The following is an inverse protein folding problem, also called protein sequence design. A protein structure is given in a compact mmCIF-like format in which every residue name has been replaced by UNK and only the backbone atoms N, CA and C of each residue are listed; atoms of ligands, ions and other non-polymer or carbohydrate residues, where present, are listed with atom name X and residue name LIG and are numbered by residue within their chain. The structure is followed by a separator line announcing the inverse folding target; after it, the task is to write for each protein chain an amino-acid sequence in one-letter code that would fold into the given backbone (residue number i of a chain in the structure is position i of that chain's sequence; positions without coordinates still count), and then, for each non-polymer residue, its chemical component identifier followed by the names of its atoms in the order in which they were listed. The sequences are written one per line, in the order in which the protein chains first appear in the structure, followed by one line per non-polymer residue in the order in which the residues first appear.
data_IF_388802024728
#
_entry.id   IF_388802024728
#
_cell.length_a   1.000
_cell.length_b   1.000
_cell.length_c   1.000
_cell.angle_alpha   90.00
_cell.angle_beta   90.00
_cell.angle_gamma   90.00
#
_symmetry.space_group_name_H-M   'P 1'
#
loop_
_entity.id
_entity.type
_entity.pdbx_description
1 polymer ?
#
# COMPACT_ATOMS: atom_id res chain seq x y z
N UNK A 1 96.41 23.00 26.92
CA UNK A 1 96.06 21.30 26.67
C UNK A 1 94.46 21.78 27.28
N UNK A 2 93.53 21.93 25.97
CA UNK A 2 91.68 21.25 26.80
C UNK A 2 91.22 21.50 26.12
N UNK A 3 90.81 19.63 25.90
CA UNK A 3 89.98 19.40 25.07
C UNK A 3 88.67 19.94 25.28
N UNK A 4 88.07 20.07 23.97
CA UNK A 4 86.37 20.47 24.12
C UNK A 4 86.17 19.32 23.97
N UNK A 5 85.55 18.59 24.58
CA UNK A 5 84.50 17.17 24.35
C UNK A 5 83.19 17.67 23.45
N UNK A 6 83.27 16.96 22.03
CA UNK A 6 82.11 17.08 22.08
C UNK A 6 80.77 16.20 22.18
N UNK A 7 79.91 16.46 22.95
CA UNK A 7 78.75 15.31 23.49
C UNK A 7 77.71 16.58 22.31
N UNK A 8 77.68 15.86 21.43
CA UNK A 8 76.46 15.70 20.15
C UNK A 8 75.83 14.32 19.41
N UNK A 9 75.66 13.44 20.24
CA UNK A 9 75.78 11.84 19.55
C UNK A 9 74.65 11.55 20.77
N UNK A 10 74.04 12.02 21.97
CA UNK A 10 73.28 11.27 22.79
C UNK A 10 71.87 11.67 22.78
N UNK A 11 71.51 13.15 21.90
CA UNK A 11 70.12 13.64 22.12
C UNK A 11 69.73 12.83 20.85
N UNK A 12 70.04 12.49 20.11
CA UNK A 12 69.38 12.29 18.52
C UNK A 12 68.72 10.34 18.61
N UNK A 13 69.61 9.89 19.59
CA UNK A 13 69.06 8.43 19.77
C UNK A 13 68.01 8.51 20.57
N UNK A 14 67.39 9.53 21.79
CA UNK A 14 67.03 9.59 22.63
C UNK A 14 65.88 9.70 22.24
N UNK A 15 65.45 10.88 21.22
CA UNK A 15 64.68 10.99 20.34
C UNK A 15 63.54 9.82 19.66
N UNK A 16 64.65 8.90 19.11
CA UNK A 16 63.95 8.43 18.31
C UNK A 16 63.95 6.92 18.76
N UNK A 17 64.45 6.65 20.53
CA UNK A 17 63.76 5.55 21.65
C UNK A 17 62.03 6.01 21.77
N UNK A 18 61.70 7.24 21.92
CA UNK A 18 60.44 8.18 22.39
C UNK A 18 59.73 8.58 21.56
N UNK A 19 59.95 7.96 20.50
CA UNK A 19 58.92 8.36 19.02
C UNK A 19 58.70 6.96 18.26
N UNK A 20 59.28 6.09 18.88
CA UNK A 20 59.18 4.81 17.89
C UNK A 20 57.41 4.05 18.60
N UNK A 21 57.24 4.34 19.86
CA UNK A 21 55.84 4.15 20.36
C UNK A 21 54.71 4.95 19.67
N UNK A 22 54.86 6.33 19.88
CA UNK A 22 54.04 7.26 19.59
C UNK A 22 53.66 6.80 17.85
N UNK A 23 54.61 6.27 16.93
CA UNK A 23 54.60 6.12 15.43
C UNK A 23 53.58 4.61 15.43
N UNK A 24 53.90 3.66 16.21
CA UNK A 24 52.97 2.61 16.57
C UNK A 24 51.82 2.67 16.81
N UNK A 25 51.20 3.80 17.72
CA UNK A 25 50.06 4.15 17.86
C UNK A 25 49.28 4.95 16.90
N UNK A 26 50.07 5.96 16.42
CA UNK A 26 49.84 6.10 14.82
C UNK A 26 49.43 5.45 13.75
N UNK A 27 50.12 4.51 13.45
CA UNK A 27 49.89 3.44 12.42
C UNK A 27 48.65 2.88 12.62
N UNK A 28 48.59 2.33 13.87
CA UNK A 28 47.21 1.35 14.57
C UNK A 28 46.17 2.60 13.97
N UNK A 29 46.09 3.88 14.78
CA UNK A 29 44.66 4.98 14.30
C UNK A 29 44.83 4.53 13.10
N UNK A 30 45.66 5.00 12.15
CA UNK A 30 45.31 5.13 10.72
C UNK A 30 45.12 4.06 10.50
N UNK A 31 45.35 2.46 10.36
CA UNK A 31 44.60 1.16 10.20
C UNK A 31 43.00 1.61 10.49
N UNK A 32 42.99 1.62 11.68
CA UNK A 32 41.45 1.70 12.63
C UNK A 32 40.55 3.03 11.80
N UNK A 33 41.00 3.64 10.79
CA UNK A 33 40.14 5.03 10.35
C UNK A 33 40.48 4.49 9.17
N UNK A 34 41.25 3.87 8.54
CA UNK A 34 41.19 2.91 7.24
C UNK A 34 39.59 2.24 7.03
N UNK A 35 39.84 1.19 8.09
CA UNK A 35 38.80 0.43 8.36
C UNK A 35 37.61 1.11 8.08
N UNK A 36 36.82 2.11 9.13
CA UNK A 36 35.94 3.08 9.12
C UNK A 36 35.55 3.42 8.18
N UNK A 37 37.07 3.90 7.11
CA UNK A 37 36.61 4.78 6.05
C UNK A 37 36.13 3.70 4.70
N UNK A 38 36.35 2.72 4.55
CA UNK A 38 36.06 1.25 4.13
C UNK A 38 34.36 0.60 4.64
N UNK A 39 34.08 1.10 5.91
CA UNK A 39 32.96 0.71 6.69
C UNK A 39 32.02 1.78 6.13
N UNK A 40 32.12 3.08 6.08
CA UNK A 40 31.40 3.71 5.48
C UNK A 40 31.15 4.14 4.33
N UNK A 41 31.96 3.05 3.32
CA UNK A 41 31.51 2.82 1.35
C UNK A 41 30.66 1.53 1.44
N UNK A 42 30.71 0.88 2.35
CA UNK A 42 30.32 -0.37 2.13
C UNK A 42 28.88 0.03 3.04
N UNK A 43 28.58 1.48 4.06
CA UNK A 43 27.55 1.83 4.49
C UNK A 43 26.60 2.26 3.58
N UNK A 44 27.40 3.11 2.87
CA UNK A 44 26.41 3.82 1.79
C UNK A 44 26.07 2.92 0.71
N UNK A 45 26.38 2.09 0.23
CA UNK A 45 26.33 1.23 -0.53
C UNK A 45 25.07 0.40 -0.12
N UNK A 46 25.07 -0.37 1.23
CA UNK A 46 23.89 -0.95 1.79
C UNK A 46 22.68 0.34 1.71
N UNK A 47 23.00 1.33 2.46
CA UNK A 47 21.68 2.59 1.92
C UNK A 47 21.53 2.23 1.08
N UNK A 48 21.78 2.35 0.11
CA UNK A 48 21.70 2.79 -1.36
C UNK A 48 20.58 1.70 -1.82
N UNK A 49 21.38 0.17 -1.38
CA UNK A 49 20.17 -1.15 -1.43
C UNK A 49 19.00 -0.84 -0.32
N UNK A 50 19.01 -0.53 0.59
CA UNK A 50 17.81 -0.26 1.34
C UNK A 50 16.97 0.33 0.79
N UNK A 51 16.78 1.94 0.24
CA UNK A 51 16.83 2.93 -0.32
C UNK A 51 15.61 1.95 -1.96
N UNK A 52 16.48 1.22 -2.27
CA UNK A 52 16.10 0.77 -3.76
C UNK A 52 14.95 -0.68 -3.19
N UNK A 53 15.25 -1.01 -2.10
CA UNK A 53 14.65 -2.26 -2.02
C UNK A 53 12.73 -1.83 -1.64
N UNK A 54 11.86 -3.13 -2.08
CA UNK A 54 10.39 -2.60 -1.89
C UNK A 54 10.06 -3.52 -0.88
N UNK A 55 10.85 -3.98 0.12
CA UNK A 55 10.43 -4.56 1.26
C UNK A 55 11.45 -4.14 2.63
N UNK A 56 10.52 -2.75 2.88
CA UNK A 56 10.21 -2.14 4.23
C UNK A 56 9.46 -2.45 5.02
N UNK A 57 8.42 -2.96 4.38
CA UNK A 57 7.22 -3.28 5.75
C UNK A 57 6.50 -4.15 4.62
N UNK A 58 6.01 -5.66 5.38
CA UNK A 58 5.85 -7.06 5.33
C UNK A 58 4.26 -7.07 5.72
N UNK A 59 3.20 -7.57 4.90
CA UNK A 59 1.47 -7.12 5.42
C UNK A 59 1.22 -8.67 5.62
N UNK A 60 1.17 -9.45 5.64
CA UNK A 60 0.60 -11.27 5.61
C UNK A 60 -0.65 -11.15 6.23
N UNK A 61 -1.95 -11.28 5.27
CA UNK A 61 -2.80 -11.95 5.29
C UNK A 61 -3.50 -13.29 6.07
N UNK A 62 -2.44 -13.90 6.72
CA UNK A 62 -2.67 -15.44 7.68
C UNK A 62 -3.55 -15.91 6.52
N UNK A 63 -3.11 -16.67 5.79
CA UNK A 63 -3.66 -17.62 4.40
C UNK A 63 -5.21 -17.11 3.50
N UNK A 64 -5.68 -15.77 3.89
CA UNK A 64 -6.38 -14.75 2.59
C UNK A 64 -7.21 -14.09 3.88
N UNK A 65 -7.58 -12.90 3.73
CA UNK A 65 -8.09 -12.17 4.19
C UNK A 65 -9.28 -11.78 3.19
N UNK A 66 -10.49 -11.96 3.39
CA UNK A 66 -11.60 -11.29 2.55
C UNK A 66 -12.06 -10.18 1.96
N UNK A 67 -11.29 -9.36 1.02
CA UNK A 67 -12.31 -7.98 0.73
C UNK A 67 -13.36 -7.39 0.17
N UNK A 68 -14.67 -7.20 0.82
CA UNK A 68 -16.01 -7.66 0.79
C UNK A 68 -15.96 -6.43 -0.90
N UNK A 69 -15.68 -5.63 -0.62
CA UNK A 69 -15.85 -4.22 -2.20
C UNK A 69 -15.11 -4.60 -3.36
N UNK A 70 -13.96 -5.33 -3.10
CA UNK A 70 -13.13 -5.75 -4.50
C UNK A 70 -13.50 -7.56 -5.01
N UNK A 71 -14.07 -8.14 -3.76
CA UNK A 71 -14.38 -9.58 -4.06
C UNK A 71 -12.76 -9.85 -4.00
N UNK A 72 -11.86 -9.99 -3.62
CA UNK A 72 -10.36 -10.37 -3.08
C UNK A 72 -10.25 -10.75 -1.83
N UNK A 73 -9.71 -12.19 -1.76
CA UNK A 73 -8.64 -12.21 -0.48
C UNK A 73 -7.38 -11.54 -0.59
N UNK A 74 -7.03 -10.96 0.06
CA UNK A 74 -5.87 -10.14 0.34
C UNK A 74 -5.10 -11.66 0.72
N UNK A 75 -3.70 -11.77 -0.24
CA UNK A 75 -2.68 -12.47 0.69
C UNK A 75 -1.53 -11.88 1.58
N UNK A 76 -1.01 -11.10 1.11
CA UNK A 76 0.14 -10.34 1.20
C UNK A 76 0.45 -9.03 0.62
N UNK A 77 1.15 -8.11 1.00
CA UNK A 77 1.71 -6.89 0.53
C UNK A 77 3.04 -6.93 0.80
N UNK A 78 3.89 -5.61 0.18
CA UNK A 78 4.71 -5.40 0.79
C UNK A 78 5.20 -4.28 0.25
N UNK A 79 5.97 -3.25 0.73
CA UNK A 79 5.92 -2.23 0.23
C UNK A 79 7.49 -1.51 0.76
N UNK A 80 7.97 -0.57 -0.15
CA UNK A 80 9.60 -0.23 0.22
C UNK A 80 9.00 1.76 -0.17
N UNK A 81 10.19 2.53 -0.22
CA UNK A 81 9.95 3.58 -0.27
C UNK A 81 9.20 4.37 -1.44
N UNK A 82 9.69 3.66 -2.89
CA UNK A 82 9.08 3.82 -4.46
C UNK A 82 7.97 2.63 -4.53
N UNK A 83 7.93 2.06 -4.38
CA UNK A 83 6.98 1.25 -5.00
C UNK A 83 6.22 0.28 -3.86
N UNK A 84 5.08 -0.47 -4.09
CA UNK A 84 4.25 -1.25 -3.37
C UNK A 84 4.00 -2.26 -4.13
N UNK A 85 4.03 -3.38 -3.50
CA UNK A 85 3.12 -4.92 -4.47
C UNK A 85 2.04 -5.36 -3.41
N UNK A 86 1.24 -5.11 -4.28
CA UNK A 86 0.09 -6.06 -3.49
C UNK A 86 -0.37 -7.53 -3.87
N UNK A 87 -0.45 -8.67 -3.61
CA UNK A 87 -0.99 -10.19 -4.10
C UNK A 87 -1.89 -10.33 -3.43
N UNK A 88 -2.87 -10.97 -4.55
CA UNK A 88 -4.73 -11.00 -3.72
C UNK A 88 -4.97 -12.16 -4.95
N UNK A 89 -6.09 -13.06 -4.17
CA UNK A 89 -6.41 -13.97 -4.92
C UNK A 89 -7.75 -13.86 -5.49
N UNK A 90 -8.42 -14.23 -6.50
CA UNK A 90 -9.70 -13.67 -6.95
C UNK A 90 -10.46 -14.63 -7.06
N UNK A 91 -11.08 -15.62 -6.13
CA UNK A 91 -12.01 -16.96 -6.42
C UNK A 91 -13.44 -16.51 -7.26
N UNK A 92 -13.18 -17.09 -8.10
CA UNK A 92 -13.60 -17.67 -9.38
C UNK A 92 -14.90 -18.93 -9.08
N UNK A 93 -16.31 -18.95 -9.27
CA UNK A 93 -16.88 -19.86 -8.87
C UNK A 93 -16.61 -20.85 -10.07
N UNK A 94 -16.95 -22.13 -9.99
CA UNK A 94 -16.85 -22.91 -11.23
C UNK A 94 -18.27 -22.81 -11.91
N UNK A 95 -18.20 -23.14 -12.91
CA UNK A 95 -19.42 -22.72 -13.88
C UNK A 95 -20.84 -24.05 -13.78
N UNK A 96 -20.05 -25.33 -13.01
CA UNK A 96 -20.77 -26.47 -12.52
C UNK A 96 -20.90 -26.42 -10.92
N UNK A 97 -20.68 -25.45 -10.22
CA UNK A 97 -20.46 -25.21 -8.98
C UNK A 97 -21.95 -24.94 -8.73
N UNK A 98 -22.93 -25.55 -7.37
CA UNK A 98 -23.75 -24.71 -6.85
C UNK A 98 -23.22 -24.24 -5.81
N UNK A 99 -23.29 -23.13 -6.08
CA UNK A 99 -22.67 -22.00 -4.96
C UNK A 99 -23.98 -20.60 -5.03
N UNK A 100 -24.41 -20.10 -3.90
CA UNK A 100 -24.97 -18.67 -3.79
C UNK A 100 -23.52 -17.75 -4.30
N UNK A 101 -24.18 -16.89 -5.34
CA UNK A 101 -23.52 -15.56 -5.67
C UNK A 101 -24.18 -14.42 -5.24
N UNK A 102 -23.16 -13.10 -4.96
CA UNK A 102 -23.95 -11.93 -5.16
C UNK A 102 -24.27 -11.28 -6.29
N UNK A 103 -25.33 -10.98 -6.66
CA UNK A 103 -25.51 -10.25 -8.10
C UNK A 103 -24.38 -9.55 -8.31
N UNK A 104 -23.78 -8.50 -7.92
CA UNK A 104 -22.50 -7.72 -8.42
C UNK A 104 -21.55 -8.41 -9.20
N UNK A 105 -21.78 -10.11 -8.97
CA UNK A 105 -20.40 -10.84 -9.79
C UNK A 105 -20.62 -10.33 -11.00
N UNK A 106 -21.86 -10.18 -11.84
CA UNK A 106 -21.92 -9.85 -12.99
C UNK A 106 -21.58 -8.68 -13.39
N UNK A 107 -21.84 -7.60 -12.72
CA UNK A 107 -20.88 -6.23 -13.14
C UNK A 107 -19.43 -5.96 -13.02
N UNK A 108 -18.45 -7.19 -12.35
CA UNK A 108 -17.41 -6.86 -12.87
C UNK A 108 -16.59 -7.62 -13.90
N UNK A 109 -17.54 -6.72 -14.92
CA UNK A 109 -17.04 -7.22 -16.65
C UNK A 109 -16.92 -6.28 -17.16
N UNK A 110 -15.89 -6.38 -17.95
CA UNK A 110 -15.58 -4.60 -18.87
C UNK A 110 -16.29 -4.00 -19.33
N UNK A 111 -16.36 -2.42 -19.24
CA UNK A 111 -17.35 -1.40 -19.68
C UNK A 111 -17.42 -1.54 -21.06
N UNK A 112 -16.89 -2.31 -21.48
CA UNK A 112 -17.06 -2.44 -23.08
C UNK A 112 -17.89 -3.59 -23.08
N UNK A 113 -17.74 -4.50 -22.46
CA UNK A 113 -19.19 -5.75 -22.82
C UNK A 113 -20.15 -5.36 -22.40
N UNK A 114 -20.37 -4.53 -21.09
CA UNK A 114 -21.29 -3.76 -20.55
C UNK A 114 -21.97 -2.70 -21.91
N UNK A 115 -21.61 -2.18 -22.72
CA UNK A 115 -22.42 -1.39 -23.34
C UNK A 115 -22.45 -2.06 -24.44
N UNK A 116 -21.91 -2.96 -24.92
CA UNK A 116 -22.52 -4.33 -26.13
C UNK A 116 -23.63 -4.57 -25.79
N UNK A 117 -23.48 -5.27 -23.72
CA UNK A 117 -24.81 -5.73 -23.94
C UNK A 117 -26.00 -5.11 -23.69
N UNK A 118 -26.01 -3.79 -23.31
CA UNK A 118 -26.89 -2.52 -23.30
C UNK A 118 -27.31 -2.56 -25.00
N UNK A 119 -26.69 -2.00 -25.89
CA UNK A 119 -26.69 -1.79 -26.87
C UNK A 119 -27.66 -3.27 -27.54
N UNK A 120 -27.22 -4.54 -27.54
CA UNK A 120 -28.24 -5.78 -27.94
C UNK A 120 -29.58 -5.87 -27.30
N UNK A 121 -29.49 -5.51 -25.92
CA UNK A 121 -30.80 -5.25 -25.43
C UNK A 121 -31.53 -4.42 -25.73
N UNK A 122 -31.35 -3.21 -26.34
CA UNK A 122 -32.25 -1.63 -26.68
C UNK A 122 -32.84 -2.64 -28.17
N UNK A 123 -32.21 -3.52 -28.96
CA UNK A 123 -32.55 -3.99 -29.99
C UNK A 123 -33.91 -4.77 -30.24
N UNK A 124 -34.03 -5.71 -28.93
CA UNK A 124 -34.90 -6.35 -28.64
C UNK A 124 -36.31 -6.19 -29.00
N UNK A 125 -37.28 -7.22 -29.58
CA UNK A 125 -38.59 -6.64 -29.69
C UNK A 125 -39.29 -6.35 -28.55
N UNK A 126 -39.34 -7.11 -27.26
CA UNK A 126 -39.85 -6.73 -26.09
C UNK A 126 -39.35 -5.96 -25.67
N UNK A 127 -38.36 -4.94 -25.97
CA UNK A 127 -38.17 -3.71 -25.38
C UNK A 127 -38.48 -2.53 -25.79
N UNK A 128 -38.81 -2.62 -27.50
CA UNK A 128 -39.79 -1.83 -27.91
C UNK A 128 -41.25 -1.85 -27.39
N UNK A 129 -41.42 -3.30 -27.19
CA UNK A 129 -43.07 -3.29 -26.44
C UNK A 129 -42.79 -2.25 -25.55
N UNK A 130 -42.30 -2.92 -24.31
CA UNK A 130 -42.37 -1.90 -23.33
C UNK A 130 -41.90 -0.48 -23.10
N UNK A 131 -41.99 0.08 -24.63
CA UNK A 131 -41.60 1.50 -24.92
C UNK A 131 -42.93 2.05 -25.42
N UNK A 132 -43.61 0.95 -25.91
CA UNK A 132 -45.16 1.50 -26.24
C UNK A 132 -46.19 1.35 -25.67
N UNK A 133 -45.81 0.87 -24.55
CA UNK A 133 -46.97 0.43 -23.50
C UNK A 133 -47.37 1.64 -22.67
N UNK A 134 -48.83 2.25 -22.73
CA UNK A 134 -48.91 3.53 -22.44
C UNK A 134 -49.24 3.54 -20.91
N UNK A 135 -48.55 4.75 -20.66
CA UNK A 135 -48.27 4.77 -18.93
C UNK A 135 -48.94 6.34 -18.38
N UNK A 136 -50.14 6.34 -17.91
CA UNK A 136 -50.42 7.75 -17.18
C UNK A 136 -49.23 8.14 -16.16
N UNK A 137 -49.59 9.59 -16.21
CA UNK A 137 -48.98 10.34 -14.85
C UNK A 137 -49.58 11.58 -14.62
N UNK A 138 -49.63 11.93 -13.31
CA UNK A 138 -48.38 11.21 -12.01
C UNK A 138 -49.12 9.48 -11.79
N UNK A 139 -48.28 8.91 -11.93
CA UNK A 139 -48.20 7.62 -11.06
C UNK A 139 -48.69 7.69 -9.46
N UNK A 140 -49.83 7.05 -9.08
CA UNK A 140 -50.40 6.46 -8.22
C UNK A 140 -50.14 5.54 -7.49
N UNK A 141 -49.57 4.19 -7.86
CA UNK A 141 -48.42 3.12 -7.95
C UNK A 141 -47.74 3.00 -9.22
N UNK A 142 -46.83 1.94 -8.48
CA UNK A 142 -45.42 2.11 -9.16
C UNK A 142 -45.44 0.22 -9.89
N UNK A 143 -46.84 0.03 -10.67
CA UNK A 143 -47.10 -1.15 -11.80
C UNK A 143 -46.13 -1.63 -12.68
N UNK A 144 -46.54 -3.02 -12.65
CA UNK A 144 -45.61 -3.37 -13.65
C UNK A 144 -45.45 -2.61 -15.02
N UNK A 145 -46.29 -1.90 -15.92
CA UNK A 145 -45.58 -1.28 -16.36
C UNK A 145 -45.05 0.03 -16.95
N UNK A 146 -45.22 0.65 -15.70
CA UNK A 146 -44.19 1.61 -15.18
C UNK A 146 -42.53 1.01 -15.08
N UNK A 147 -42.11 -0.11 -14.06
CA UNK A 147 -40.92 -1.13 -14.45
C UNK A 147 -40.41 -1.09 -15.70
N UNK A 148 -41.48 -1.59 -16.39
CA UNK A 148 -40.70 -2.29 -18.20
C UNK A 148 -40.77 -0.95 -18.73
N UNK A 149 -41.43 0.23 -18.39
CA UNK A 149 -41.37 1.52 -19.36
C UNK A 149 -40.13 2.53 -18.62
N UNK A 150 -39.66 2.09 -17.34
CA UNK A 150 -38.41 2.63 -16.51
C UNK A 150 -37.43 2.20 -17.22
N UNK A 151 -37.15 0.79 -17.31
CA UNK A 151 -36.17 -0.26 -17.87
C UNK A 151 -36.08 -0.10 -19.50
N UNK A 152 -37.01 0.05 -19.98
CA UNK A 152 -36.85 0.14 -21.36
C UNK A 152 -36.33 1.95 -22.02
N UNK A 153 -36.32 2.99 -21.06
CA UNK A 153 -35.60 4.28 -21.10
C UNK A 153 -34.46 4.24 -21.06
N UNK A 154 -34.25 3.45 -19.76
CA UNK A 154 -32.56 3.20 -19.43
C UNK A 154 -32.24 2.31 -20.28
N UNK A 155 -32.16 1.71 -20.60
CA UNK A 155 -31.74 0.76 -22.00
C UNK A 155 -31.74 1.38 -23.11
N UNK A 156 -32.22 2.19 -23.48
CA UNK A 156 -31.71 2.90 -24.56
C UNK A 156 -31.45 4.07 -24.45
N UNK A 157 -30.75 4.46 -23.34
CA UNK A 157 -30.17 5.75 -22.86
C UNK A 157 -31.54 7.55 -22.85
N UNK A 158 -32.36 7.24 -22.85
CA UNK A 158 -33.38 8.44 -22.59
C UNK A 158 -33.14 8.90 -21.61
N UNK A 159 -32.53 9.76 -21.08
CA UNK A 159 -32.04 10.24 -19.86
C UNK A 159 -33.33 10.95 -19.12
N UNK A 160 -34.21 11.65 -20.02
CA UNK A 160 -35.02 12.59 -19.12
C UNK A 160 -36.27 11.89 -19.34
N UNK A 161 -36.82 11.20 -19.73
CA UNK A 161 -37.94 9.95 -19.24
C UNK A 161 -37.61 9.02 -17.90
N UNK A 162 -36.52 8.29 -17.90
CA UNK A 162 -35.63 7.78 -17.64
C UNK A 162 -35.62 8.65 -15.82
N UNK A 163 -35.54 9.42 -15.95
CA UNK A 163 -35.34 10.65 -14.75
C UNK A 163 -36.53 10.62 -14.01
N UNK A 164 -37.53 10.90 -14.92
CA UNK A 164 -39.14 11.29 -14.57
C UNK A 164 -39.33 9.75 -13.68
N UNK A 165 -39.30 8.75 -14.58
CA UNK A 165 -39.47 7.29 -13.74
C UNK A 165 -38.93 6.83 -12.50
N UNK A 166 -37.82 7.17 -12.47
CA UNK A 166 -36.87 7.30 -11.40
C UNK A 166 -37.21 7.90 -10.29
N UNK A 167 -37.40 9.49 -10.28
CA UNK A 167 -38.11 10.64 -8.95
C UNK A 167 -39.36 9.70 -8.88
N UNK A 168 -40.38 8.92 -9.52
CA UNK A 168 -41.81 8.59 -8.65
C UNK A 168 -41.07 7.07 -8.60
N UNK A 169 -40.34 6.59 -8.55
CA UNK A 169 -39.81 5.20 -7.91
C UNK A 169 -39.47 5.57 -6.96
N UNK A 170 -38.91 6.81 -6.53
CA UNK A 170 -38.19 6.96 -5.29
C UNK A 170 -39.39 7.18 -4.16
N UNK A 171 -40.58 8.41 -5.03
CA UNK A 171 -41.65 8.72 -4.00
C UNK A 171 -42.72 7.42 -3.81
N UNK A 172 -42.71 6.90 -4.71
CA UNK A 172 -44.14 5.69 -4.51
C UNK A 172 -43.47 4.35 -3.42
N UNK A 173 -42.15 3.80 -3.57
CA UNK A 173 -41.29 2.84 -3.69
C UNK A 173 -40.49 2.91 -2.62
N UNK A 174 -39.60 3.25 -2.76
CA UNK A 174 -38.26 4.11 -1.81
C UNK A 174 -38.55 4.49 -0.63
N UNK A 175 -39.69 5.49 -0.82
CA UNK A 175 -39.95 6.52 0.71
C UNK A 175 -40.82 5.72 1.79
N UNK A 176 -41.03 4.42 1.38
CA UNK A 176 -42.14 3.72 2.53
C UNK A 176 -40.76 3.10 3.06
N UNK A 177 -41.96 2.82 4.80
CA UNK A 177 -40.71 2.36 5.76
C UNK A 177 -40.08 0.88 6.07
N UNK A 178 -41.32 -0.15 5.21
CA UNK A 178 -40.51 -1.16 4.28
C UNK A 178 -39.15 -1.23 3.93
N UNK A 179 -38.87 -0.22 2.44
CA UNK A 179 -37.95 -0.05 2.01
C UNK A 179 -36.64 0.60 2.79
N UNK A 180 -36.84 1.47 3.30
CA UNK A 180 -36.20 2.34 4.52
C UNK A 180 -35.47 1.11 5.78
N UNK A 181 -36.48 0.26 5.83
CA UNK A 181 -35.54 -0.76 7.22
C UNK A 181 -34.69 -1.63 6.20
N UNK A 182 -35.03 -1.23 4.54
CA UNK A 182 -33.86 -2.37 4.17
C UNK A 182 -32.73 -1.42 3.56
N UNK A 183 -32.90 -0.89 3.10
CA UNK A 183 -32.20 0.32 3.07
C UNK A 183 -30.68 0.55 3.87
N UNK A 184 -31.10 0.93 4.87
CA UNK A 184 -30.20 1.55 6.42
C UNK A 184 -30.07 -0.20 6.86
N UNK A 185 -28.71 -0.28 6.97
CA UNK A 185 -28.64 -0.95 7.89
C UNK A 185 -27.52 -0.48 9.51
N UNK A 186 -27.91 -1.19 10.23
CA UNK A 186 -27.00 -1.15 11.67
C UNK A 186 -25.60 -1.09 11.42
N UNK A 187 -25.13 0.19 12.29
CA UNK A 187 -23.75 -0.11 12.54
C UNK A 187 -23.44 -1.59 13.50
N UNK A 188 -23.76 -2.86 12.68
CA UNK A 188 -23.10 -3.73 13.48
C UNK A 188 -21.81 -4.67 12.49
N UNK A 189 -21.16 -5.35 12.59
CA UNK A 189 -20.26 -6.69 11.74
C UNK A 189 -21.29 -7.42 11.12
N UNK A 190 -20.55 -7.65 9.98
CA UNK A 190 -21.81 -8.52 8.64
C UNK A 190 -21.38 -9.88 9.34
N UNK A 191 -22.74 -9.94 8.69
CA UNK A 191 -22.93 -11.60 9.62
C UNK A 191 -22.55 -12.16 8.47
N UNK A 192 -21.17 -13.44 8.30
CA UNK A 192 -20.26 -13.85 7.40
C UNK A 192 -21.19 -15.46 7.20
N UNK A 193 -21.76 -15.51 5.88
CA UNK A 193 -22.02 -16.78 5.22
C UNK A 193 -21.59 -17.08 4.19
N UNK A 194 -21.35 -18.75 4.75
CA UNK A 194 -20.69 -19.30 3.41
C UNK A 194 -21.25 -19.93 2.37
N UNK A 195 -21.28 -19.49 0.68
CA UNK A 195 -21.96 -19.50 -0.57
C UNK A 195 -21.99 -21.39 -1.00
N UNK A 196 -20.99 -22.30 -0.01
CA UNK A 196 -21.06 -23.23 -1.02
C UNK A 196 -22.20 -24.50 -0.04
N UNK A 197 -23.13 -24.15 0.60
CA UNK A 197 -24.36 -24.75 1.06
C UNK A 197 -25.62 -24.02 0.82
N UNK A 198 -25.74 -24.53 -0.26
CA UNK A 198 -27.03 -23.92 -0.74
C UNK A 198 -28.01 -24.29 -0.37
N UNK A 199 -28.35 -26.07 0.02
CA UNK A 199 -29.05 -26.68 0.82
C UNK A 199 -29.74 -26.00 1.88
N UNK A 200 -28.39 -25.83 2.61
CA UNK A 200 -28.56 -25.22 3.97
C UNK A 200 -29.19 -23.98 4.09
N UNK A 201 -28.80 -22.53 3.22
CA UNK A 201 -29.13 -21.47 2.78
C UNK A 201 -30.84 -21.32 2.65
N UNK A 202 -31.09 -22.34 1.64
CA UNK A 202 -32.47 -22.30 1.33
C UNK A 202 -33.29 -23.05 2.63
N UNK A 203 -33.08 -24.32 3.05
CA UNK A 203 -33.82 -24.74 4.31
C UNK A 203 -33.99 -23.66 5.34
N UNK A 204 -32.49 -23.06 5.78
CA UNK A 204 -32.98 -21.87 6.57
C UNK A 204 -33.15 -20.77 6.66
N UNK A 205 -33.73 -20.08 5.41
CA UNK A 205 -34.33 -19.06 5.08
C UNK A 205 -33.40 -18.10 4.98
N UNK A 206 -31.99 -17.96 5.38
CA UNK A 206 -31.57 -16.87 5.85
C UNK A 206 -30.96 -16.05 5.12
N UNK A 207 -31.83 -15.46 3.67
CA UNK A 207 -31.88 -14.62 2.58
C UNK A 207 -32.99 -13.88 1.94
N UNK A 208 -34.43 -14.95 2.96
CA UNK A 208 -35.73 -14.89 2.55
C UNK A 208 -36.03 -14.82 0.64
N UNK A 209 -36.53 -13.73 0.22
CA UNK A 209 -37.03 -13.31 -0.48
C UNK A 209 -35.91 -12.66 -1.32
N UNK A 210 -34.54 -12.67 -0.70
CA UNK A 210 -33.46 -11.83 -1.67
C UNK A 210 -32.86 -12.71 -2.69
N UNK A 211 -33.13 -14.31 -2.57
CA UNK A 211 -32.28 -15.32 -2.79
C UNK A 211 -33.23 -15.44 -3.92
N UNK A 212 -32.91 -15.59 -5.07
CA UNK A 212 -33.56 -15.55 -6.69
C UNK A 212 -32.95 -16.51 -7.72
N UNK A 213 -33.65 -17.46 -8.56
CA UNK A 213 -32.95 -18.14 -9.28
C UNK A 213 -32.63 -17.32 -10.50
N UNK A 214 -32.04 -17.15 -11.50
CA UNK A 214 -31.58 -16.81 -12.52
C UNK A 214 -31.14 -17.74 -13.47
N UNK A 215 -31.67 -17.31 -15.05
CA UNK A 215 -31.11 -18.08 -15.68
C UNK A 215 -30.17 -17.43 -16.79
N UNK A 216 -29.38 -18.02 -16.83
CA UNK A 216 -27.86 -17.32 -17.96
C UNK A 216 -27.70 -18.66 -18.47
N UNK A 217 -27.63 -18.39 -19.99
CA UNK A 217 -27.52 -19.45 -20.82
C UNK A 217 -28.06 -20.54 -20.88
N UNK A 218 -29.12 -20.75 -20.20
CA UNK A 218 -29.73 -21.75 -20.15
C UNK A 218 -29.41 -22.69 -18.22
N UNK A 219 -28.33 -22.15 -17.41
CA UNK A 219 -28.08 -22.86 -16.48
C UNK A 219 -28.63 -21.98 -15.29
N UNK A 220 -29.47 -22.56 -14.36
CA UNK A 220 -30.19 -21.93 -13.49
C UNK A 220 -28.99 -21.09 -12.23
N UNK A 221 -28.72 -20.40 -11.71
CA UNK A 221 -27.73 -20.19 -10.98
C UNK A 221 -28.58 -19.50 -9.62
N UNK A 222 -28.10 -19.91 -8.60
CA UNK A 222 -28.77 -18.82 -6.93
C UNK A 222 -27.89 -17.16 -7.00
N UNK A 223 -28.99 -16.28 -6.62
CA UNK A 223 -28.30 -14.91 -7.01
C UNK A 223 -28.77 -14.53 -5.47
N UNK A 224 -28.13 -13.60 -4.83
CA UNK A 224 -28.46 -12.56 -3.88
C UNK A 224 -28.49 -11.57 -4.15
N UNK A 225 -30.54 -11.22 -4.00
CA UNK A 225 -30.48 -9.91 -4.76
C UNK A 225 -31.22 -9.25 -3.89
N UNK A 226 -31.14 -7.78 -3.49
CA UNK A 226 -31.84 -6.82 -2.47
C UNK A 226 -32.98 -6.88 -3.29
N UNK A 227 -34.23 -7.38 -2.01
CA UNK A 227 -35.55 -7.05 -2.41
C UNK A 227 -36.14 -5.73 -2.86
N UNK A 228 -35.37 -4.64 -2.24
CA UNK A 228 -36.06 -3.00 -2.92
C UNK A 228 -35.01 -3.20 -4.68
N UNK A 229 -34.40 -3.87 -4.62
CA UNK A 229 -33.77 -4.23 -6.11
C UNK A 229 -34.29 -4.76 -7.05
N UNK A 230 -35.22 -5.89 -6.21
CA UNK A 230 -36.19 -6.47 -7.06
C UNK A 230 -37.22 -5.96 -7.45
N UNK A 231 -37.60 -4.68 -6.26
CA UNK A 231 -38.61 -4.33 -6.56
C UNK A 231 -38.84 -2.76 -8.16
N UNK A 232 -37.33 -2.59 -8.43
CA UNK A 232 -37.74 -1.84 -9.38
C UNK A 232 -37.44 -2.85 -10.71
N UNK A 233 -37.52 -4.02 -10.69
CA UNK A 233 -37.52 -4.28 -11.89
C UNK A 233 -38.99 -5.01 -12.14
N UNK A 234 -39.23 -5.38 -13.86
CA UNK A 234 -40.53 -6.33 -14.25
C UNK A 234 -40.65 -7.57 -13.85
N UNK A 235 -41.46 -8.24 -13.94
CA UNK A 235 -41.88 -9.77 -13.79
C UNK A 235 -40.90 -10.65 -14.98
N UNK A 236 -40.26 -11.75 -13.83
CA UNK A 236 -39.91 -12.45 -15.79
C UNK A 236 -38.67 -12.40 -15.55
N UNK A 237 -37.90 -10.95 -15.23
CA UNK A 237 -36.46 -10.26 -15.81
C UNK A 237 -35.33 -11.74 -15.56
N UNK A 238 -35.40 -11.93 -15.15
CA UNK A 238 -34.44 -13.39 -13.99
C UNK A 238 -34.38 -14.32 -15.19
N UNK A 239 -35.13 -14.77 -16.27
CA UNK A 239 -35.05 -15.36 -17.39
C UNK A 239 -34.88 -14.65 -18.75
N UNK A 240 -34.57 -13.35 -18.80
CA UNK A 240 -34.96 -13.11 -20.27
C UNK A 240 -33.31 -12.75 -20.94
N UNK A 241 -33.00 -13.06 -21.63
CA UNK A 241 -31.65 -12.42 -22.25
C UNK A 241 -30.96 -11.46 -22.23
N UNK A 242 -29.24 -11.43 -21.91
CA UNK A 242 -28.69 -9.99 -21.22
C UNK A 242 -29.48 -9.07 -20.05
N UNK A 243 -30.54 -9.36 -19.69
CA UNK A 243 -31.25 -8.52 -18.58
C UNK A 243 -30.17 -8.66 -17.39
N UNK A 244 -30.44 -10.01 -16.65
CA UNK A 244 -29.57 -10.35 -15.57
C UNK A 244 -27.66 -9.63 -15.47
N UNK A 245 -26.92 -9.24 -16.59
CA UNK A 245 -25.60 -8.87 -16.69
C UNK A 245 -26.16 -7.10 -16.40
N UNK A 246 -27.26 -6.99 -17.17
CA UNK A 246 -27.67 -5.35 -17.02
C UNK A 246 -28.15 -5.03 -15.61
N UNK A 247 -28.46 -5.86 -15.01
CA UNK A 247 -29.08 -5.34 -13.86
C UNK A 247 -28.98 -5.04 -12.78
N UNK A 248 -27.52 -4.96 -12.39
CA UNK A 248 -26.79 -4.48 -11.70
C UNK A 248 -26.40 -2.57 -11.97
N UNK A 249 -26.22 -2.52 -12.95
CA UNK A 249 -25.47 -1.28 -13.62
C UNK A 249 -27.21 -0.45 -13.41
N UNK A 250 -28.26 -1.11 -13.42
CA UNK A 250 -29.49 -0.33 -13.68
C UNK A 250 -29.58 0.13 -12.00
N UNK A 251 -29.60 -1.00 -11.42
CA UNK A 251 -29.60 -0.82 -9.74
C UNK A 251 -28.95 0.70 -9.31
N UNK A 252 -27.44 0.51 -9.68
CA UNK A 252 -26.38 1.35 -9.69
C UNK A 252 -27.19 2.64 -10.23
N UNK A 253 -27.49 3.01 -11.03
CA UNK A 253 -28.17 4.26 -11.80
C UNK A 253 -29.17 4.69 -10.98
N UNK A 254 -30.30 3.64 -10.03
CA UNK A 254 -31.16 3.97 -9.15
C UNK A 254 -30.74 3.98 -8.03
N UNK A 255 -29.27 4.20 -7.58
CA UNK A 255 -28.72 4.45 -6.19
C UNK A 255 -29.11 3.31 -4.88
N UNK A 256 -29.20 2.12 -5.64
CA UNK A 256 -30.24 0.96 -4.43
C UNK A 256 -28.17 0.61 -3.87
N UNK A 257 -28.47 0.23 -2.64
CA UNK A 257 -27.20 -1.19 -2.00
C UNK A 257 -27.05 -2.22 -2.74
N UNK A 258 -25.69 -2.48 -2.46
CA UNK A 258 -25.41 -3.68 -2.95
C UNK A 258 -25.32 -4.90 -2.09
N UNK A 259 -26.46 -4.47 -0.91
CA UNK A 259 -25.39 -5.18 0.04
C UNK A 259 -27.39 -5.89 0.64
N UNK A 260 -27.29 -7.01 1.43
CA UNK A 260 -28.59 -7.40 1.65
C UNK A 260 -28.70 -7.82 3.10
N UNK A 261 -29.96 -7.57 3.77
CA UNK A 261 -29.88 -7.18 5.38
C UNK A 261 -30.61 -8.91 5.58
N UNK A 262 -30.37 -8.93 7.61
CA UNK A 262 -30.99 -10.12 7.82
C UNK A 262 -32.41 -9.55 8.71
N UNK A 263 -33.11 -10.34 8.98
CA UNK A 263 -34.22 -9.45 10.10
C UNK A 263 -33.87 -8.39 11.07
N UNK A 264 -32.56 -8.63 11.73
CA UNK A 264 -31.73 -7.82 12.27
C UNK A 264 -31.15 -6.43 11.97
N UNK A 265 -31.52 -6.00 10.46
CA UNK A 265 -31.09 -4.98 9.63
C UNK A 265 -28.86 -5.18 9.59
N UNK A 266 -29.06 -6.29 9.73
CA UNK A 266 -27.47 -6.56 10.21
C UNK A 266 -27.52 -7.19 8.25
N UNK A 267 -25.97 -6.48 7.74
CA UNK A 267 -25.53 -6.91 6.68
C UNK A 267 -24.62 -8.54 6.44
N UNK A 268 -25.41 -9.49 5.61
CA UNK A 268 -25.13 -10.88 5.01
C UNK A 268 -24.16 -10.27 4.36
N UNK A 269 -23.26 -10.88 4.28
CA UNK A 269 -21.94 -11.01 3.70
C UNK A 269 -21.13 -11.87 2.69
N UNK A 270 -22.06 -12.86 1.70
CA UNK A 270 -21.29 -13.99 0.97
C UNK A 270 -19.69 -14.21 1.29
N UNK A 271 -19.13 -15.03 2.02
CA UNK A 271 -17.41 -14.92 2.07
C UNK A 271 -17.31 -16.36 1.50
N UNK A 272 -16.52 -16.77 -0.04
CA UNK A 272 -16.00 -18.16 -0.25
C UNK A 272 -15.29 -18.80 0.73
N UNK A 273 -15.10 -19.64 0.69
CA UNK A 273 -13.54 -20.66 0.98
C UNK A 273 -12.29 -19.73 1.24
N UNK A 274 -11.61 -20.14 2.19
CA UNK A 274 -10.45 -19.72 1.76
C UNK A 274 -9.39 -19.95 0.36
N UNK A 275 -8.06 -19.61 0.06
CA UNK A 275 -8.00 -20.29 -1.53
C UNK A 275 -6.74 -21.16 -0.71
N UNK A 276 -7.25 -22.75 -0.98
CA UNK A 276 -6.31 -23.81 -1.31
C UNK A 276 -4.84 -23.69 -1.78
N UNK A 277 -3.66 -24.48 -0.99
CA UNK A 277 -2.35 -24.80 -2.01
C UNK A 277 -2.71 -25.20 -3.15
N UNK A 278 -3.77 -25.74 -3.47
CA UNK A 278 -3.78 -26.24 -5.42
C UNK A 278 -4.49 -25.33 -5.62
N UNK A 279 -4.95 -24.00 -5.78
CA UNK A 279 -5.18 -22.71 -6.28
C UNK A 279 -6.85 -22.82 -7.00
N UNK A 280 -7.19 -24.67 -6.75
CA UNK A 280 -9.07 -24.88 -7.11
C UNK A 280 -9.30 -25.77 -5.87
N UNK A 281 -10.44 -25.73 -5.79
CA UNK A 281 -11.45 -26.31 -5.20
C UNK A 281 -12.58 -26.93 -5.76
N UNK A 282 -13.42 -27.72 -5.20
CA UNK A 282 -14.55 -28.17 -5.91
C UNK A 282 -15.61 -27.12 -6.46
N UNK A 283 -15.43 -25.91 -5.72
CA UNK A 283 -16.44 -25.04 -5.98
C UNK A 283 -16.35 -23.28 -6.84
N UNK A 284 -14.67 -23.41 -6.56
CA UNK A 284 -14.29 -21.99 -6.84
C UNK A 284 -12.45 -22.51 -7.34
N UNK A 285 -12.34 -21.90 -8.16
CA UNK A 285 -10.85 -21.77 -9.12
C UNK A 285 -10.16 -20.06 -8.34
N UNK A 286 -9.12 -19.98 -7.76
CA UNK A 286 -8.53 -18.99 -7.55
C UNK A 286 -7.14 -18.26 -8.46
N UNK A 287 -7.65 -17.17 -9.05
CA UNK A 287 -6.56 -16.70 -9.56
C UNK A 287 -5.84 -15.64 -8.79
N UNK A 288 -4.57 -15.89 -8.77
CA UNK A 288 -3.43 -15.01 -8.09
C UNK A 288 -3.46 -13.84 -8.95
N UNK A 289 -3.15 -12.55 -8.40
CA UNK A 289 -2.83 -11.54 -9.35
C UNK A 289 -1.90 -10.53 -8.03
N UNK A 290 -0.51 -10.19 -8.72
CA UNK A 290 0.06 -9.70 -8.04
C UNK A 290 0.12 -8.27 -8.96
N UNK A 291 0.12 -7.31 -8.19
CA UNK A 291 -0.31 -5.56 -8.64
C UNK A 291 0.70 -4.81 -8.03
N UNK A 292 1.72 -4.42 -8.83
CA UNK A 292 2.59 -3.68 -8.16
C UNK A 292 3.04 -2.25 -9.19
N UNK A 293 2.49 -0.92 -8.25
CA UNK A 293 2.39 0.05 -8.52
C UNK A 293 3.49 1.14 -7.68
N UNK A 294 4.15 2.02 -8.83
CA UNK A 294 5.46 3.03 -7.99
C UNK A 294 4.30 4.11 -7.63
N UNK A 295 4.64 4.62 -5.91
CA UNK A 295 3.71 4.95 -5.15
C UNK A 295 4.05 6.50 -5.92
N UNK A 296 2.82 7.06 -6.63
CA UNK A 296 2.95 8.80 -7.49
C UNK A 296 3.18 9.58 -5.66
N UNK A 297 3.95 9.95 -5.21
CA UNK A 297 4.69 11.33 -4.41
C UNK A 297 3.34 12.78 -4.85
N UNK A 298 2.96 12.48 -6.07
CA UNK A 298 2.18 13.90 -6.60
C UNK A 298 1.37 13.61 -7.55
N UNK A 299 -0.19 12.65 -6.76
CA UNK A 299 -1.07 12.13 -7.61
C UNK A 299 -1.88 13.27 -7.87
N UNK A 300 -2.39 13.08 -8.96
CA UNK A 300 -3.21 14.08 -9.91
C UNK A 300 -4.76 14.43 -9.80
N UNK A 301 -5.68 15.30 -10.25
CA UNK A 301 -6.47 15.69 -8.68
C UNK A 301 -7.95 14.53 -9.00
N UNK A 302 -7.92 13.51 -10.19
CA UNK A 302 -8.58 12.15 -10.50
C UNK A 302 -8.66 11.02 -8.96
N UNK A 303 -7.07 10.60 -8.79
CA UNK A 303 -6.54 10.32 -7.89
C UNK A 303 -6.88 10.43 -6.44
N UNK A 304 -6.57 11.22 -6.16
CA UNK A 304 -7.02 12.44 -4.47
C UNK A 304 -8.49 12.06 -3.96
N UNK A 305 -9.17 11.94 -5.31
CA UNK A 305 -10.51 11.33 -4.63
C UNK A 305 -10.93 9.62 -4.52
N UNK A 306 -10.15 9.03 -4.33
CA UNK A 306 -10.16 7.37 -3.82
C UNK A 306 -10.04 7.48 -2.50
N UNK A 307 -11.22 6.59 -2.12
CA UNK A 307 -11.72 6.99 -0.48
C UNK A 307 -10.66 6.04 0.29
N UNK A 308 -8.85 5.41 -0.38
CA UNK A 308 -8.37 4.87 -0.06
C UNK A 308 -7.01 5.70 0.12
N UNK A 309 -7.26 7.18 0.00
CA UNK A 309 -6.32 8.36 -0.50
C UNK A 309 -5.76 8.66 0.82
N UNK A 310 -4.93 8.83 1.57
CA UNK A 310 -5.03 10.12 2.26
C UNK A 310 -3.77 11.08 2.35
N UNK A 311 -4.21 12.16 2.98
CA UNK A 311 -3.09 13.70 2.66
C UNK A 311 -1.91 12.54 3.59
N UNK A 312 -1.99 12.49 4.89
CA UNK A 312 -1.02 12.49 6.26
C UNK A 312 -0.32 11.23 5.87
N UNK A 313 -1.02 10.13 5.35
CA UNK A 313 0.05 9.31 4.54
C UNK A 313 1.22 9.71 3.62
N UNK A 314 0.48 10.50 2.68
CA UNK A 314 1.87 10.76 1.66
C UNK A 314 2.36 11.75 1.98
N UNK A 315 2.28 12.49 2.71
CA UNK A 315 3.11 13.23 3.36
C UNK A 315 4.22 12.88 4.70
N UNK A 316 4.13 11.74 4.96
CA UNK A 316 5.30 10.81 6.06
C UNK A 316 6.01 10.33 4.58
N UNK A 317 5.40 9.77 3.21
CA UNK A 317 6.33 9.12 2.67
C UNK A 317 6.64 10.19 2.07
N UNK A 318 6.64 11.72 1.24
CA UNK A 318 7.25 12.18 0.89
C UNK A 318 8.59 12.49 1.77
N UNK A 319 8.14 12.99 2.87
CA UNK A 319 9.57 13.33 3.97
C UNK A 319 10.24 12.12 4.56
N UNK A 320 9.97 10.53 4.15
CA UNK A 320 10.99 9.89 4.06
C UNK A 320 11.60 9.87 2.74
N UNK A 321 11.15 9.99 1.87
CA UNK A 321 11.73 9.97 0.64
C UNK A 321 12.52 11.52 0.41
N UNK A 322 12.91 12.21 0.92
CA UNK A 322 13.39 13.21 0.94
C UNK A 322 14.69 13.29 1.36
N UNK A 323 14.55 12.73 3.06
CA UNK A 323 15.68 12.62 3.97
C UNK A 323 16.38 11.26 3.59
N UNK A 324 15.86 10.77 3.23
CA UNK A 324 16.77 9.63 2.69
C UNK A 324 17.75 9.92 1.49
N UNK A 325 17.28 10.55 0.36
CA UNK A 325 18.04 11.07 0.12
C UNK A 325 19.16 11.93 0.22
N UNK A 326 18.69 13.07 0.88
CA UNK A 326 19.83 13.60 1.73
C UNK A 326 20.85 13.01 2.33
N UNK A 327 20.51 11.86 2.95
CA UNK A 327 21.34 11.10 3.27
C UNK A 327 22.19 10.63 2.58
N UNK A 328 21.99 10.21 1.43
CA UNK A 328 22.55 9.90 0.68
C UNK A 328 23.55 10.68 0.45
N UNK A 329 23.80 12.13 -0.23
CA UNK A 329 24.60 13.16 -0.23
C UNK A 329 25.46 13.61 0.97
N UNK A 330 24.87 12.99 2.12
CA UNK A 330 25.47 13.61 3.29
C UNK A 330 26.82 12.06 3.48
N UNK A 331 26.23 10.90 3.16
CA UNK A 331 27.10 9.87 3.43
C UNK A 331 28.52 10.01 1.96
N UNK A 332 27.68 10.58 1.14
CA UNK A 332 28.67 10.71 -0.29
C UNK A 332 29.77 11.93 0.42
N UNK A 333 28.91 13.30 0.62
CA UNK A 333 30.36 14.01 1.11
C UNK A 333 31.13 13.86 2.22
N UNK A 334 30.43 12.74 3.34
CA UNK A 334 31.42 11.99 4.64
C UNK A 334 32.45 11.13 4.08
N UNK A 335 31.96 10.14 3.06
CA UNK A 335 33.20 9.15 2.34
C UNK A 335 34.25 10.05 1.48
N UNK A 336 33.79 10.59 0.74
CA UNK A 336 35.04 11.56 0.55
C UNK A 336 35.75 12.05 1.30
N UNK A 337 35.53 13.45 2.09
CA UNK A 337 36.38 13.85 3.47
C UNK A 337 36.94 12.60 4.07
N UNK A 338 36.68 11.76 4.16
CA UNK A 338 37.28 10.47 5.35
C UNK A 338 38.29 9.75 4.36
N UNK A 339 38.37 9.27 3.33
CA UNK A 339 39.41 9.22 2.30
C UNK A 339 40.40 10.77 2.57
N UNK A 340 39.66 12.00 2.18
CA UNK A 340 40.86 12.64 2.12
C UNK A 340 41.58 12.73 3.18
N UNK A 341 41.09 12.60 4.18
CA UNK A 341 41.95 12.72 5.48
C UNK A 341 43.31 11.82 5.37
N UNK A 342 43.39 10.79 4.91
CA UNK A 342 44.39 10.23 4.48
C UNK A 342 45.49 10.48 3.79
N UNK A 343 45.21 12.05 2.78
CA UNK A 343 46.04 12.65 2.18
C UNK A 343 46.14 13.20 2.29
N UNK A 344 45.65 14.27 3.34
CA UNK A 344 45.88 15.61 4.43
C UNK A 344 45.91 14.93 5.69
N UNK A 345 47.43 15.31 6.11
CA UNK A 345 46.97 14.78 7.85
C UNK A 345 46.73 15.72 8.79
N UNK A 346 45.83 16.78 8.46
CA UNK A 346 45.55 17.72 9.28
C UNK A 346 44.44 17.13 10.38
N UNK A 347 44.05 17.31 11.70
CA UNK A 347 43.53 17.04 12.42
C UNK A 347 42.11 17.99 11.90
N UNK A 348 41.94 18.79 11.41
CA UNK A 348 40.47 19.39 11.10
C UNK A 348 39.80 18.50 10.19
N UNK A 349 40.45 17.75 9.10
CA UNK A 349 39.31 16.91 8.24
C UNK A 349 38.82 15.90 9.17
N UNK A 350 39.88 15.57 9.81
CA UNK A 350 39.39 14.36 10.68
C UNK A 350 37.80 14.49 11.33
N UNK A 351 37.69 15.72 11.99
CA UNK A 351 36.40 16.36 12.92
C UNK A 351 35.37 16.77 11.73
N UNK A 352 35.86 17.40 10.75
CA UNK A 352 34.80 17.36 9.93
C UNK A 352 33.79 16.08 9.38
N UNK A 353 34.82 15.30 8.97
CA UNK A 353 34.50 13.83 8.50
C UNK A 353 33.70 13.37 9.70
N UNK A 354 34.29 13.08 10.73
CA UNK A 354 33.17 12.44 12.01
C UNK A 354 32.14 13.16 12.04
N UNK A 355 32.18 14.68 11.87
CA UNK A 355 30.62 15.00 12.58
C UNK A 355 29.85 15.53 11.06
N UNK A 356 30.30 15.03 9.91
CA UNK A 356 29.30 14.91 8.91
C UNK A 356 28.91 13.63 8.96
N UNK A 357 29.38 12.23 9.36
CA UNK A 357 29.26 11.13 9.49
C UNK A 357 27.77 10.59 10.52
N UNK A 358 28.18 11.64 11.79
CA UNK A 358 27.24 11.72 12.80
C UNK A 358 25.82 12.16 12.44
N UNK A 359 25.76 13.28 11.48
CA UNK A 359 24.77 13.87 10.57
C UNK A 359 23.85 12.94 9.53
N UNK A 360 25.46 12.12 9.27
CA UNK A 360 24.29 11.14 8.01
C UNK A 360 24.33 10.37 9.00
N UNK A 361 24.04 9.16 10.09
CA UNK A 361 23.26 8.63 11.01
C UNK A 361 22.44 9.49 11.49
N UNK A 362 22.05 10.99 12.01
CA UNK A 362 21.23 11.24 12.95
C UNK A 362 20.04 11.23 11.41
N UNK A 363 20.51 11.65 9.96
CA UNK A 363 18.93 11.83 9.47
C UNK A 363 18.29 10.29 8.68
N UNK A 364 19.62 9.39 8.94
CA UNK A 364 19.02 7.77 8.90
C UNK A 364 18.16 7.45 9.82
N UNK A 365 18.47 8.30 10.56
CA UNK A 365 17.21 7.50 12.12
C UNK A 365 15.97 8.25 11.93
N UNK A 366 16.50 9.20 11.62
CA UNK A 366 14.75 10.16 11.24
C UNK A 366 13.83 9.69 10.28
N UNK A 367 14.73 8.69 8.97
CA UNK A 367 13.53 7.96 8.07
C UNK A 367 13.49 6.88 8.88
N UNK A 368 14.36 6.03 9.74
CA UNK A 368 13.15 5.13 10.49
C UNK A 368 12.24 5.76 11.57
N UNK A 369 12.18 6.81 11.69
CA UNK A 369 11.46 7.23 12.98
C UNK A 369 9.81 7.73 12.13
N UNK A 370 10.05 8.07 11.04
CA UNK A 370 9.21 8.74 9.98
C UNK A 370 8.17 7.57 9.56
N UNK A 371 8.82 6.23 9.23
CA UNK A 371 8.57 4.93 8.87
C UNK A 371 7.57 4.74 10.02
N UNK A 372 8.32 4.08 11.19
CA UNK A 372 7.56 3.90 12.09
C UNK A 372 6.11 4.74 12.68
N UNK A 373 6.42 5.78 12.32
CA UNK A 373 5.22 7.10 12.47
C UNK A 373 3.99 6.53 11.66
N UNK A 374 4.57 6.76 10.22
CA UNK A 374 3.39 6.41 9.31
C UNK A 374 2.88 4.51 8.96
N UNK A 375 3.61 3.50 9.67
CA UNK A 375 3.22 2.39 10.23
C UNK A 375 2.34 2.55 11.45
N UNK A 376 2.28 2.94 12.21
CA UNK A 376 1.17 3.30 13.19
C UNK A 376 0.01 4.15 12.80
N UNK A 377 -0.03 4.87 12.36
CA UNK A 377 -0.71 6.31 11.60
C UNK A 377 -1.40 4.87 10.70
N UNK A 378 -0.94 4.19 9.79
CA UNK A 378 -1.79 3.41 8.44
C UNK A 378 -2.73 2.53 9.30
N UNK A 379 -2.04 1.93 10.24
CA UNK A 379 -2.82 0.77 11.28
C UNK A 379 -4.13 1.39 11.67
N UNK A 380 -3.69 2.60 12.62
CA UNK A 380 -5.47 3.18 13.28
C UNK A 380 -6.19 3.83 12.37
N UNK A 381 -5.51 4.50 10.98
CA UNK A 381 -6.49 5.12 10.38
C UNK A 381 -7.02 4.77 9.04
N UNK A 382 -6.48 3.55 8.33
CA UNK A 382 -6.21 3.15 7.03
C UNK A 382 -7.00 1.66 6.94
N UNK A 383 -8.22 1.09 7.14
CA UNK A 383 -8.28 -0.17 7.61
C UNK A 383 -8.42 -0.81 6.17
N UNK A 384 -8.37 0.18 4.96
CA UNK A 384 -8.25 -0.45 3.70
C UNK A 384 -7.09 -0.92 3.22
N UNK A 385 -5.93 -0.37 3.66
CA UNK A 385 -4.27 -1.28 3.53
C UNK A 385 -4.10 -2.34 4.52
N UNK A 386 -4.83 -1.70 5.92
CA UNK A 386 -4.47 -3.14 6.72
C UNK A 386 -5.73 -3.57 7.47
N UNK A 387 -6.12 -4.81 6.79
CA UNK A 387 -7.60 -5.28 7.00
C UNK A 387 -7.35 -6.02 8.40
N UNK A 388 -8.96 -5.79 9.14
CA UNK A 388 -8.42 -7.09 10.23
C UNK A 388 -7.19 -8.24 10.03
N UNK A 389 -6.59 -8.77 11.43
CA UNK A 389 -6.17 -10.14 11.48
C UNK A 389 -4.99 -10.24 10.50
N UNK A 390 -4.58 -8.94 10.19
CA UNK A 390 -3.37 -8.82 9.07
C UNK A 390 -2.18 -9.28 10.04
N UNK A 391 -1.00 -9.38 9.82
CA UNK A 391 0.16 -9.63 10.71
C UNK A 391 1.14 -8.22 9.97
N UNK A 392 1.58 -7.89 10.52
CA UNK A 392 2.55 -6.79 10.22
C UNK A 392 3.76 -7.26 10.80
N UNK A 393 4.80 -7.29 9.64
CA UNK A 393 6.21 -7.60 9.80
C UNK A 393 7.53 -6.53 8.91
N UNK A 394 8.34 -6.68 9.84
CA UNK A 394 9.84 -5.37 8.78
C UNK A 394 10.57 -5.94 8.07
N UNK A 395 10.59 -5.93 6.72
CA UNK A 395 11.71 -6.28 5.93
C UNK A 395 12.72 -6.00 5.99
N UNK A 396 14.25 -6.62 4.72
CA UNK A 396 15.28 -6.35 5.06
C UNK A 396 15.71 -4.82 4.89
N UNK A 397 15.31 -3.64 4.06
CA UNK A 397 15.38 -2.57 4.13
C UNK A 397 15.47 -1.69 5.71
N UNK A 398 14.71 -2.42 6.66
CA UNK A 398 14.59 -1.59 8.41
C UNK A 398 16.13 -2.08 8.69
N UNK A 399 16.45 -3.87 8.57
CA UNK A 399 17.32 -4.05 9.12
C UNK A 399 18.90 -3.44 8.39
N UNK A 400 18.73 -3.20 7.41
CA UNK A 400 19.69 -2.28 6.67
C UNK A 400 20.18 -0.74 6.90
N UNK A 401 18.79 -0.01 7.33
CA UNK A 401 18.82 1.03 7.89
C UNK A 401 19.45 0.89 9.04
N UNK A 402 19.30 0.02 9.86
CA UNK A 402 19.80 -0.02 11.25
C UNK A 402 21.31 -0.17 11.11
N UNK A 403 21.52 -1.27 10.29
CA UNK A 403 23.35 -1.59 10.44
C UNK A 403 23.81 -0.19 9.71
N UNK A 404 23.49 0.63 8.17
CA UNK A 404 23.82 1.91 8.36
C UNK A 404 23.64 2.99 9.19
N UNK A 405 22.95 2.85 10.13
CA UNK A 405 22.88 4.05 11.45
C UNK A 405 24.07 3.77 12.37
N UNK A 406 24.24 2.33 12.64
CA UNK A 406 25.46 1.82 13.94
C UNK A 406 26.75 2.15 12.99
N UNK A 407 27.06 1.87 11.95
CA UNK A 407 28.08 2.21 11.10
C UNK A 407 28.54 3.87 10.85
N UNK A 408 27.72 4.55 11.14
CA UNK A 408 28.04 6.52 10.83
C UNK A 408 27.98 6.68 12.14
N UNK A 409 27.29 6.41 12.92
CA UNK A 409 27.75 6.25 14.44
C UNK A 409 28.57 6.18 15.05
N UNK A 410 29.09 4.78 14.69
CA UNK A 410 30.19 4.20 15.65
C UNK A 410 31.79 4.86 14.72
N UNK A 411 31.68 5.08 13.24
CA UNK A 411 32.36 5.64 12.60
C UNK A 411 32.61 6.92 12.92
N UNK A 412 31.57 8.08 12.73
CA UNK A 412 31.67 9.22 13.32
C UNK A 412 32.44 9.50 14.74
N UNK A 413 32.06 8.61 16.20
CA UNK A 413 32.72 8.48 17.03
C UNK A 413 34.29 8.03 17.44
N UNK A 414 34.57 7.66 15.98
CA UNK A 414 36.00 7.02 16.01
C UNK A 414 36.88 8.15 15.16
N UNK A 415 36.01 8.83 14.55
CA UNK A 415 36.95 9.91 13.81
C UNK A 415 37.39 11.28 15.14
N UNK A 416 36.17 11.48 15.23
CA UNK A 416 35.96 12.45 16.60
C UNK A 416 37.01 12.20 17.68
N UNK A 417 36.88 11.06 18.02
CA UNK A 417 38.09 10.14 19.04
C UNK A 417 39.84 10.16 18.55
N UNK A 418 39.79 10.01 17.44
CA UNK A 418 41.21 9.93 17.20
C UNK A 418 41.55 11.48 16.22
N UNK A 419 40.63 12.51 16.58
CA UNK A 419 41.33 13.84 15.92
C UNK A 419 41.76 14.61 16.72
N UNK A 420 42.73 14.01 17.82
CA UNK A 420 43.21 14.62 18.85
C UNK A 420 44.44 15.12 18.48
N UNK A 421 44.09 16.59 18.78
CA UNK A 421 45.79 17.37 18.41
C UNK A 421 47.20 16.82 18.89
N UNK A 422 47.86 16.85 18.05
CA UNK A 422 49.50 16.64 18.42
C UNK A 422 50.32 17.28 17.92
N UNK A 423 50.88 18.21 19.11
CA UNK A 423 51.60 19.17 19.07
C UNK A 423 53.22 19.00 19.66
N UNK A 424 54.43 19.69 18.93
CA UNK A 424 56.07 19.40 19.39
C UNK A 424 56.09 17.77 19.59
N UNK A 425 56.72 17.45 20.68
CA UNK A 425 57.15 16.42 20.97
C UNK A 425 56.06 15.42 21.27
N UNK A 426 55.04 15.54 21.37
CA UNK A 426 53.72 14.48 21.38
C UNK A 426 53.18 13.71 19.97
N UNK A 427 53.95 14.83 18.74
CA UNK A 427 53.94 14.23 17.19
C UNK A 427 54.50 12.81 17.07
N UNK A 428 54.34 12.00 15.69
CA UNK A 428 54.96 10.61 15.78
C UNK A 428 56.17 11.36 14.79
N UNK A 429 56.19 12.20 13.99
CA UNK A 429 56.85 12.67 12.96
C UNK A 429 57.08 14.08 12.80
N UNK A 430 58.36 15.08 12.64
CA UNK A 430 57.86 16.05 12.63
C UNK A 430 57.38 17.24 11.55
N UNK A 431 57.02 16.27 10.44
CA UNK A 431 55.91 16.67 9.59
C UNK A 431 54.53 16.63 10.02
N UNK A 432 54.30 15.91 10.80
CA UNK A 432 52.90 15.92 11.38
C UNK A 432 52.95 16.95 12.55
N UNK A 433 54.02 16.96 13.59
CA UNK A 433 54.16 18.11 13.73
C UNK A 433 53.92 19.53 13.30
N UNK A 434 54.16 19.83 12.11
CA UNK A 434 54.55 20.73 11.54
C UNK A 434 53.22 21.08 10.70
N UNK A 435 52.66 19.86 10.29
CA UNK A 435 50.88 20.19 9.85
C UNK A 435 50.01 20.55 10.66
N UNK A 436 50.29 20.27 11.91
CA UNK A 436 49.08 20.75 12.79
C UNK A 436 49.35 22.34 13.63
N UNK A 437 50.49 22.61 12.97
CA UNK A 437 50.82 24.52 13.56
C UNK A 437 50.47 25.22 13.07
N UNK A 438 50.00 26.62 13.34
CA UNK A 438 49.43 27.57 12.89
C UNK A 438 50.63 27.96 11.31
N UNK A 439 49.81 28.00 10.21
CA UNK A 439 50.26 28.46 8.84
C UNK A 439 50.20 30.45 9.02
N UNK A 440 50.89 30.56 9.41
CA UNK A 440 50.55 32.04 9.37
C UNK A 440 50.46 32.44 7.91
N UNK A 441 49.36 32.32 7.15
CA UNK A 441 48.58 33.11 5.70
C UNK A 441 49.38 34.56 6.09
N UNK A 442 50.06 34.63 6.09
CA UNK A 442 50.26 36.58 6.02
C UNK A 442 51.35 36.57 6.29
N UNK A 443 52.23 37.40 5.46
CA UNK A 443 53.27 38.01 5.55
C UNK A 443 53.13 38.93 4.22
#
# INVERSE_FOLDING_TARGET
MIKRDVSSASTIGRDDAARKPLLKAYMFQRRVLFCCSCLMVLSLLTWIIAIATDHWIIITGAGGIFIPETRRFFMSSHSGLWRFCRHTAIPTPLKDADVVRNFTAFAIQNPTTLREAQRNCSRLDYIKEFNSVPVQFPLESFTEEARQRMFAHWVRNDKVPFNKFKDEFYRLVLSTQEARDELIAIDAKPRIINPVDVGDIVRSNVFGKALQTVVVNGTNYYFVIPETAQAAMFKGWNEKAYIPKLFWPYAKELGLPAYVLDDNRVILQLVPPKPPKNMRNKHYEYAYNSRCKYIDMFPSAGERMDPGFDWTLMDYIRSQASFACITVFVMILGSVFSFYTFANPRYMFKRLAGGINLVAGSTALVVLQVLFASVDYTKEHLFYSYPDGAELTYGYGVFFAWFTFGVNVTSGILFIWYSGKKKGAKAPTDEIAMADEMTIMGR
#
